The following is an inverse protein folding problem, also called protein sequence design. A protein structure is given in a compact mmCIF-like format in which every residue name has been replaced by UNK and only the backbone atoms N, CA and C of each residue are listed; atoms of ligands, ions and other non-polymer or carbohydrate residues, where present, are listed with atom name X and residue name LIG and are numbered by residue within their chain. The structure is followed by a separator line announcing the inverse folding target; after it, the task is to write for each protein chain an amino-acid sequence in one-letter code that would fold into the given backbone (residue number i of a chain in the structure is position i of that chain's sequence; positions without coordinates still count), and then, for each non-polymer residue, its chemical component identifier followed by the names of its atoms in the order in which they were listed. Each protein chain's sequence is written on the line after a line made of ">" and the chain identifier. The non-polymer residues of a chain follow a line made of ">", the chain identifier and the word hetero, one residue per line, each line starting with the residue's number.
data_IF_396017172537
#
_entry.id   IF_396017172537
#
_cell.length_a   1.000
_cell.length_b   1.000
_cell.length_c   1.000
_cell.angle_alpha   90.00
_cell.angle_beta   90.00
_cell.angle_gamma   90.00
#
_symmetry.space_group_name_H-M   'P 1'
#
loop_
_entity.id
_entity.type
_entity.pdbx_description
1 polymer ?
#
# COMPACT_ATOMS: atom_id res chain seq x y z
N UNK A 1 15.62 -20.15 -56.20
CA UNK A 1 16.98 -21.02 -56.50
C UNK A 1 17.30 -21.15 -55.08
N UNK A 2 17.64 -22.32 -54.04
CA UNK A 2 18.59 -22.96 -53.25
C UNK A 2 19.27 -21.71 -51.98
N UNK A 3 19.56 -21.64 -51.15
CA UNK A 3 19.32 -23.18 -50.11
C UNK A 3 19.74 -22.25 -48.57
N UNK A 4 20.09 -22.72 -47.30
CA UNK A 4 19.60 -24.67 -46.75
C UNK A 4 18.75 -24.44 -45.51
N UNK A 5 18.34 -25.61 -45.08
CA UNK A 5 18.32 -25.94 -43.42
C UNK A 5 19.33 -25.66 -42.70
N UNK A 6 19.35 -25.69 -40.89
CA UNK A 6 20.25 -26.45 -40.04
C UNK A 6 19.11 -26.21 -39.35
N UNK A 7 18.21 -27.96 -38.61
CA UNK A 7 18.39 -28.17 -37.61
C UNK A 7 19.55 -28.36 -36.67
N UNK A 8 19.11 -28.69 -34.95
CA UNK A 8 19.95 -29.56 -34.69
C UNK A 8 19.18 -29.32 -33.07
N UNK A 9 18.69 -30.10 -32.29
CA UNK A 9 18.50 -30.96 -31.06
C UNK A 9 19.08 -31.69 -30.39
N UNK A 10 18.89 -31.68 -28.94
CA UNK A 10 20.00 -32.16 -28.45
C UNK A 10 19.42 -32.17 -26.59
N UNK A 11 17.96 -33.07 -26.83
CA UNK A 11 18.05 -34.29 -25.41
C UNK A 11 18.94 -34.24 -23.82
N UNK A 12 17.86 -34.17 -22.94
CA UNK A 12 18.17 -34.46 -21.53
C UNK A 12 19.54 -34.65 -21.25
N UNK A 13 19.18 -34.69 -19.91
CA UNK A 13 20.31 -35.38 -18.46
C UNK A 13 19.03 -34.85 -17.03
N UNK A 14 18.67 -35.94 -16.36
CA UNK A 14 18.03 -35.86 -14.88
C UNK A 14 19.07 -36.80 -14.33
N UNK A 15 19.97 -36.03 -13.09
CA UNK A 15 20.17 -36.68 -11.71
C UNK A 15 19.40 -36.23 -10.59
N UNK A 16 19.15 -37.30 -9.91
CA UNK A 16 18.67 -37.14 -8.07
C UNK A 16 19.18 -38.10 -7.18
N UNK A 17 19.64 -36.89 -6.21
CA UNK A 17 20.38 -37.71 -5.29
C UNK A 17 19.66 -36.86 -3.81
N UNK A 18 19.13 -37.23 -2.67
CA UNK A 18 18.77 -38.57 -2.25
C UNK A 18 18.70 -38.54 -0.78
N UNK A 19 17.73 -39.05 0.18
CA UNK A 19 17.16 -39.02 1.35
C UNK A 19 18.03 -39.94 2.30
N UNK A 20 18.85 -39.36 3.16
CA UNK A 20 18.73 -40.51 4.61
C UNK A 20 18.80 -39.49 5.66
N UNK A 21 17.61 -39.81 6.89
CA UNK A 21 17.49 -40.12 7.88
C UNK A 21 18.10 -41.17 8.42
N UNK A 22 18.05 -42.24 9.55
CA UNK A 22 18.08 -41.28 10.84
C UNK A 22 19.00 -41.78 12.00
N UNK A 23 18.62 -41.05 13.38
CA UNK A 23 18.77 -41.66 14.74
C UNK A 23 17.97 -41.32 16.08
N UNK A 24 17.79 -41.99 16.80
CA UNK A 24 16.71 -41.76 17.75
C UNK A 24 17.09 -41.11 18.98
N UNK A 25 16.08 -41.23 20.26
CA UNK A 25 16.12 -40.80 21.18
C UNK A 25 16.83 -40.74 22.66
N UNK A 26 16.71 -40.63 23.06
CA UNK A 26 17.17 -40.65 24.89
C UNK A 26 16.12 -39.81 26.01
N UNK A 27 15.98 -39.92 27.13
CA UNK A 27 15.22 -39.67 27.93
C UNK A 27 15.35 -39.98 29.38
N UNK A 28 16.05 -38.86 30.18
CA UNK A 28 16.40 -38.72 31.29
C UNK A 28 16.14 -37.75 31.97
N UNK A 29 14.89 -37.23 33.17
CA UNK A 29 15.27 -36.48 33.90
C UNK A 29 15.08 -37.35 35.88
N UNK A 30 14.82 -36.78 36.60
CA UNK A 30 15.34 -35.25 37.10
C UNK A 30 15.85 -35.46 38.17
N UNK A 31 16.26 -33.51 39.05
CA UNK A 31 16.03 -33.78 40.28
C UNK A 31 16.69 -31.73 40.76
N UNK A 32 16.11 -31.66 41.98
CA UNK A 32 16.30 -30.05 42.54
C UNK A 32 17.15 -29.28 42.84
N UNK A 33 17.88 -28.70 42.48
CA UNK A 33 17.39 -27.83 44.03
C UNK A 33 17.70 -25.70 43.84
N UNK A 34 17.10 -25.50 45.20
CA UNK A 34 17.09 -24.39 45.30
C UNK A 34 18.64 -23.39 45.16
N UNK A 35 18.56 -22.10 45.15
CA UNK A 35 18.84 -21.01 45.68
C UNK A 35 18.86 -19.76 45.17
N UNK A 36 18.57 -18.55 46.10
CA UNK A 36 18.06 -17.47 46.09
C UNK A 36 18.87 -16.31 45.99
N UNK A 37 18.90 -15.64 45.22
CA UNK A 37 19.49 -14.51 45.42
C UNK A 37 18.54 -12.82 44.77
N UNK A 38 18.34 -12.08 45.87
CA UNK A 38 17.94 -10.87 45.97
C UNK A 38 18.72 -9.72 44.96
N UNK A 39 18.33 -8.79 43.56
CA UNK A 39 18.60 -8.03 43.13
C UNK A 39 17.95 -6.50 42.78
N UNK A 40 17.93 -5.19 43.30
CA UNK A 40 16.87 -4.48 43.27
C UNK A 40 17.40 -3.62 41.42
N UNK A 41 15.80 -3.83 41.16
CA UNK A 41 15.48 -3.04 39.91
C UNK A 41 15.60 -1.78 40.36
N UNK A 42 15.94 -0.79 39.74
CA UNK A 42 15.46 0.66 40.10
C UNK A 42 14.71 0.79 39.38
N UNK A 43 14.00 1.60 39.50
CA UNK A 43 12.61 2.31 38.87
C UNK A 43 13.26 3.20 37.38
N UNK A 44 13.50 2.50 36.17
CA UNK A 44 13.63 3.32 35.13
C UNK A 44 12.12 4.59 34.81
N UNK A 45 13.00 5.51 34.37
CA UNK A 45 11.93 6.57 34.12
C UNK A 45 11.00 6.57 33.02
N UNK A 46 9.56 6.36 33.10
CA UNK A 46 8.93 6.12 32.11
C UNK A 46 8.96 6.87 31.29
N UNK A 47 9.20 6.97 29.96
CA UNK A 47 9.30 7.17 28.62
C UNK A 47 8.59 8.12 28.12
N UNK A 48 8.07 9.27 27.76
CA UNK A 48 7.18 10.40 27.52
C UNK A 48 6.14 9.50 26.67
N UNK A 49 4.71 9.51 26.90
CA UNK A 49 3.76 9.11 25.78
C UNK A 49 3.57 9.93 24.78
N UNK A 50 3.73 9.33 23.55
CA UNK A 50 3.74 10.41 22.64
C UNK A 50 2.57 10.66 22.36
N UNK A 51 2.30 12.48 22.50
CA UNK A 51 0.93 13.44 22.61
C UNK A 51 0.35 12.83 21.44
N UNK A 52 -0.84 11.97 21.57
CA UNK A 52 -2.12 11.97 20.41
C UNK A 52 -1.97 13.20 19.35
N UNK A 53 -1.72 13.36 18.69
CA UNK A 53 -1.37 14.68 18.05
C UNK A 53 -2.71 15.67 17.83
N UNK A 54 -2.51 16.11 18.24
CA UNK A 54 -4.47 17.41 17.67
C UNK A 54 -4.44 17.35 16.17
N UNK A 55 -6.14 16.80 16.21
CA UNK A 55 -6.25 16.39 14.61
C UNK A 55 -6.25 18.13 14.08
N UNK A 56 -5.58 17.75 12.86
CA UNK A 56 -4.98 19.35 12.20
C UNK A 56 -6.01 20.00 11.57
N UNK A 57 -5.65 21.28 11.98
CA UNK A 57 -6.93 21.89 11.56
C UNK A 57 -7.65 21.83 9.92
N UNK A 58 -6.88 21.99 8.81
CA UNK A 58 -6.95 22.53 7.80
C UNK A 58 -6.89 21.26 6.77
N UNK A 59 -7.77 21.34 6.00
CA UNK A 59 -7.94 20.54 4.92
C UNK A 59 -6.83 20.64 3.78
N UNK A 60 -6.51 19.81 2.97
CA UNK A 60 -5.97 20.01 1.45
C UNK A 60 -6.66 20.07 0.16
N UNK A 61 -5.78 20.72 -0.45
CA UNK A 61 -6.46 21.45 -1.79
C UNK A 61 -6.34 20.72 -2.70
N UNK A 62 -7.50 20.75 -3.02
CA UNK A 62 -7.80 19.71 -5.20
C UNK A 62 -8.09 21.21 -6.13
N UNK A 63 -6.88 21.06 -7.42
CA UNK A 63 -7.33 21.92 -7.99
C UNK A 63 -7.74 20.80 -8.96
N UNK A 64 -8.54 21.61 -9.93
CA UNK A 64 -9.31 21.26 -10.96
C UNK A 64 -8.35 21.68 -12.33
N UNK A 65 -7.36 22.91 -12.26
CA UNK A 65 -6.59 23.07 -13.50
C UNK A 65 -5.41 22.29 -14.12
N UNK A 66 -5.52 20.86 -13.80
CA UNK A 66 -5.14 19.73 -14.02
C UNK A 66 -5.82 18.87 -15.49
N UNK A 67 -4.76 17.86 -15.70
CA UNK A 67 -5.50 17.18 -17.13
C UNK A 67 -6.17 15.78 -16.66
N UNK A 68 -5.80 15.69 -15.63
CA UNK A 68 -6.91 14.37 -14.98
C UNK A 68 -7.33 14.57 -13.77
N UNK A 69 -8.48 15.74 -13.53
CA UNK A 69 -9.05 16.35 -11.86
C UNK A 69 -9.20 15.23 -11.32
N UNK A 70 -8.80 15.19 -10.11
CA UNK A 70 -9.46 13.79 -9.19
C UNK A 70 -10.95 14.06 -8.89
N UNK A 71 -11.53 15.01 -8.72
CA UNK A 71 -13.22 14.87 -8.65
C UNK A 71 -13.84 14.47 -9.82
N UNK A 72 -13.21 14.40 -11.02
CA UNK A 72 -13.62 13.59 -12.30
C UNK A 72 -13.55 11.96 -12.28
N UNK A 73 -12.69 12.08 -11.17
CA UNK A 73 -12.16 10.20 -11.33
C UNK A 73 -12.81 9.57 -9.79
N UNK A 74 -12.58 10.02 -8.55
CA UNK A 74 -12.45 9.33 -7.36
C UNK A 74 -13.90 9.56 -7.04
N UNK A 75 -14.21 8.68 -6.54
CA UNK A 75 -16.28 8.10 -6.18
C UNK A 75 -16.95 8.15 -6.92
N UNK A 76 -16.38 8.27 -8.49
CA UNK A 76 -16.98 7.72 -9.76
C UNK A 76 -17.40 6.37 -10.30
N UNK A 77 -18.10 6.07 -10.58
CA UNK A 77 -18.69 4.69 -11.43
C UNK A 77 -17.77 4.38 -12.47
N UNK A 78 -17.18 3.11 -12.98
CA UNK A 78 -16.36 2.66 -13.29
C UNK A 78 -16.55 3.33 -15.36
N UNK A 79 -17.67 3.45 -15.45
CA UNK A 79 -17.86 4.02 -17.00
C UNK A 79 -17.83 5.66 -16.99
N UNK A 80 -18.02 6.26 -15.82
CA UNK A 80 -17.65 7.97 -15.82
C UNK A 80 -15.74 7.43 -16.07
N UNK A 81 -15.16 6.98 -15.05
CA UNK A 81 -13.87 6.89 -15.16
C UNK A 81 -13.21 6.63 -16.81
N UNK A 82 -13.85 5.29 -16.96
CA UNK A 82 -13.53 5.14 -18.33
C UNK A 82 -13.69 6.14 -19.60
N UNK A 83 -14.71 6.92 -19.56
CA UNK A 83 -14.70 7.94 -20.41
C UNK A 83 -13.37 8.93 -20.37
N UNK A 84 -12.65 9.23 -19.07
CA UNK A 84 -12.00 9.84 -18.89
C UNK A 84 -10.52 9.30 -19.75
N UNK A 85 -10.22 8.27 -19.95
CA UNK A 85 -9.52 7.31 -20.12
C UNK A 85 -9.19 6.26 -21.26
N UNK A 86 -10.41 5.87 -21.68
CA UNK A 86 -10.76 4.99 -22.84
C UNK A 86 -10.80 3.45 -22.11
N UNK A 87 -10.60 2.60 -22.81
CA UNK A 87 -10.90 1.13 -22.58
C UNK A 87 -9.10 1.24 -21.45
N UNK A 88 -9.64 -0.19 -20.89
CA UNK A 88 -8.24 -0.29 -19.60
C UNK A 88 -7.51 -1.56 -20.69
N UNK A 89 -6.10 -1.35 -20.10
CA UNK A 89 -5.63 -2.06 -20.24
C UNK A 89 -4.96 -3.83 -19.10
N UNK A 90 -5.14 -4.23 -20.49
CA UNK A 90 -4.29 -5.84 -19.72
C UNK A 90 -6.13 -6.27 -19.00
N UNK A 91 -5.48 -7.55 -18.26
CA UNK A 91 -6.88 -7.89 -17.54
C UNK A 91 -7.52 -7.58 -16.40
N UNK A 92 -6.41 -6.70 -16.01
CA UNK A 92 -6.73 -5.72 -14.81
C UNK A 92 -6.34 -7.08 -13.29
N UNK A 93 -6.69 -6.66 -12.40
CA UNK A 93 -6.51 -8.22 -10.96
C UNK A 93 -8.06 -8.09 -10.57
N UNK A 94 -8.85 -8.96 -10.33
CA UNK A 94 -10.18 -8.55 -9.41
C UNK A 94 -10.34 -9.46 -8.64
N UNK A 95 -10.90 -9.44 -7.10
CA UNK A 95 -10.68 -10.26 -6.15
C UNK A 95 -12.35 -9.39 -4.90
N UNK A 96 -12.47 -10.59 -3.96
CA UNK A 96 -14.30 -10.41 -3.40
C UNK A 96 -13.56 -9.77 -1.99
N UNK A 97 -12.34 -9.48 -1.63
CA UNK A 97 -12.16 -8.63 -0.52
C UNK A 97 -11.47 -7.13 -0.48
N UNK A 98 -11.95 -6.69 0.00
CA UNK A 98 -11.09 -4.78 -0.36
C UNK A 98 -10.36 -4.54 1.39
N UNK A 99 -9.66 -3.14 1.17
CA UNK A 99 -9.09 -2.87 2.55
C UNK A 99 -9.56 -1.60 2.97
N UNK A 100 -9.26 -1.03 3.87
CA UNK A 100 -9.75 0.74 4.08
C UNK A 100 -8.70 0.56 5.37
N UNK A 101 -8.34 1.96 5.81
CA UNK A 101 -7.17 2.01 6.96
C UNK A 101 -7.61 2.99 7.76
N UNK A 102 -8.98 3.27 8.26
CA UNK A 102 -9.57 4.23 8.71
C UNK A 102 -10.73 3.45 9.95
N UNK A 103 -11.01 3.38 11.12
CA UNK A 103 -9.94 3.97 12.24
C UNK A 103 -8.57 3.35 12.32
N UNK A 104 -8.61 1.99 11.45
CA UNK A 104 -7.70 0.94 11.47
C UNK A 104 -7.23 0.36 10.40
N UNK A 105 -6.61 -0.92 10.39
CA UNK A 105 -7.01 -2.01 8.52
C UNK A 105 -7.52 -2.83 8.99
N UNK A 106 -8.65 -2.47 8.48
CA UNK A 106 -10.01 -3.75 8.13
C UNK A 106 -9.78 -4.07 6.62
N UNK A 107 -10.29 -5.26 6.84
CA UNK A 107 -10.31 -6.30 5.50
C UNK A 107 -12.23 -6.39 5.61
N UNK A 108 -12.62 -6.28 4.38
CA UNK A 108 -13.80 -6.55 4.28
C UNK A 108 -14.37 -7.18 3.00
N UNK A 109 -15.33 -7.26 2.39
CA UNK A 109 -15.78 -8.56 1.53
C UNK A 109 -16.48 -7.25 0.86
N UNK A 110 -16.53 -7.44 -0.44
CA UNK A 110 -16.40 -6.16 -1.96
C UNK A 110 -16.45 -7.15 -2.91
N UNK A 111 -16.71 -6.27 -4.07
CA UNK A 111 -16.35 -6.50 -5.27
C UNK A 111 -15.36 -5.75 -5.90
N UNK A 112 -13.82 -6.28 -5.65
CA UNK A 112 -12.27 -5.44 -5.69
C UNK A 112 -12.36 -5.51 -7.05
N UNK A 113 -11.76 -4.23 -8.08
CA UNK A 113 -11.09 -4.43 -9.40
C UNK A 113 -10.10 -3.44 -8.84
N UNK A 114 -8.70 -4.12 -9.83
CA UNK A 114 -7.85 -2.69 -9.93
C UNK A 114 -7.23 -3.06 -11.55
N UNK A 115 -7.55 -2.01 -12.53
CA UNK A 115 -7.05 -1.88 -13.85
C UNK A 115 -6.63 -0.86 -13.92
N UNK A 116 -5.85 -1.09 -15.01
CA UNK A 116 -4.80 0.28 -15.51
C UNK A 116 -5.06 0.90 -16.86
N UNK A 117 -4.66 2.21 -16.73
CA UNK A 117 -4.97 3.22 -17.98
C UNK A 117 -3.83 3.58 -18.78
N UNK A 118 -4.00 3.96 -20.40
CA UNK A 118 -2.92 5.09 -20.73
C UNK A 118 -3.07 6.31 -20.22
N UNK A 119 -2.14 7.04 -20.16
CA UNK A 119 -2.04 8.45 -19.56
C UNK A 119 -2.38 9.06 -20.88
N UNK A 120 -3.34 9.86 -21.47
CA UNK A 120 -3.41 10.63 -22.78
C UNK A 120 -2.54 12.06 -22.61
N UNK A 121 -2.41 11.97 -21.38
CA UNK A 121 -1.23 13.36 -21.62
C UNK A 121 0.06 13.25 -21.61
N UNK A 122 0.19 12.07 -21.94
CA UNK A 122 1.88 11.76 -21.67
C UNK A 122 2.51 12.25 -20.23
N UNK A 123 2.31 12.42 -19.22
CA UNK A 123 3.02 12.83 -17.77
C UNK A 123 3.32 11.45 -17.30
N UNK A 124 2.46 10.40 -17.40
CA UNK A 124 2.60 9.09 -16.39
C UNK A 124 3.44 7.58 -17.09
N UNK A 125 3.76 7.23 -16.50
CA UNK A 125 3.83 5.79 -17.71
C UNK A 125 2.92 4.50 -17.28
N UNK A 126 2.23 5.08 -16.61
CA UNK A 126 0.63 4.44 -16.64
C UNK A 126 -0.40 4.59 -15.22
N UNK A 127 -1.65 4.85 -15.94
CA UNK A 127 -2.89 5.20 -14.46
C UNK A 127 -3.09 3.60 -13.77
N UNK A 128 -3.49 3.59 -12.75
CA UNK A 128 -3.82 2.27 -11.79
C UNK A 128 -5.59 3.10 -11.27
N UNK A 129 -6.66 2.07 -11.46
CA UNK A 129 -8.15 2.54 -11.02
C UNK A 129 -8.31 1.24 -9.80
N UNK A 130 -8.29 1.92 -8.59
CA UNK A 130 -8.69 0.67 -7.67
C UNK A 130 -10.13 0.68 -7.72
N UNK A 131 -11.19 -0.01 -7.73
CA UNK A 131 -12.13 0.23 -7.72
C UNK A 131 -13.47 -1.08 -6.74
N UNK A 132 -13.85 -0.42 -5.72
CA UNK A 132 -14.59 -0.96 -4.64
C UNK A 132 -16.08 -1.21 -4.82
N UNK A 133 -17.17 -1.87 -5.57
CA UNK A 133 -18.25 -2.08 -5.20
C UNK A 133 -18.59 -1.55 -6.85
N UNK A 134 -18.20 -1.13 -7.84
CA UNK A 134 -18.07 -0.58 -9.04
C UNK A 134 -17.83 0.74 -8.73
N UNK A 135 -17.36 1.38 -7.87
CA UNK A 135 -17.15 3.00 -7.99
C UNK A 135 -15.89 3.01 -7.50
N UNK A 136 -14.66 4.34 -7.83
CA UNK A 136 -13.29 4.17 -7.73
C UNK A 136 -13.24 4.57 -6.85
N UNK A 137 -12.65 4.03 -5.91
CA UNK A 137 -12.32 4.20 -4.59
C UNK A 137 -11.00 4.58 -4.84
N UNK A 138 -9.80 4.29 -5.19
CA UNK A 138 -8.36 4.41 -5.54
C UNK A 138 -7.98 5.01 -7.44
N UNK A 139 -6.64 5.86 -6.89
CA UNK A 139 -6.33 6.18 -8.36
C UNK A 139 -4.91 6.11 -8.02
N UNK A 140 -4.02 5.35 -8.60
CA UNK A 140 -2.41 5.61 -8.79
C UNK A 140 -2.04 6.19 -9.61
N UNK A 141 -0.99 6.97 -9.85
CA UNK A 141 -0.45 7.46 -11.04
C UNK A 141 1.14 6.70 -10.77
N UNK A 142 1.40 6.14 -12.09
CA UNK A 142 2.98 5.59 -12.39
C UNK A 142 3.89 6.17 -13.06
N UNK A 143 5.26 6.10 -12.32
CA UNK A 143 6.38 6.54 -13.37
C UNK A 143 6.09 8.11 -13.92
N UNK A 144 6.18 8.87 -13.35
CA UNK A 144 6.58 10.85 -13.98
C UNK A 144 7.39 11.20 -14.75
N UNK A 145 7.13 11.00 -16.19
CA UNK A 145 7.72 11.39 -17.04
C UNK A 145 8.58 13.18 -17.19
N UNK A 146 7.68 13.66 -16.33
CA UNK A 146 8.06 15.37 -16.20
C UNK A 146 9.28 15.71 -15.21
N UNK A 147 9.56 14.82 -14.46
CA UNK A 147 10.32 14.88 -13.19
C UNK A 147 11.49 15.15 -13.73
N UNK A 148 12.33 16.40 -12.78
CA UNK A 148 14.05 16.34 -13.41
C UNK A 148 14.81 17.09 -11.83
N UNK A 149 15.89 16.17 -11.85
CA UNK A 149 16.36 16.71 -10.88
C UNK A 149 15.85 15.74 -9.28
N UNK A 150 16.88 15.90 -8.01
CA UNK A 150 16.69 15.44 -7.21
C UNK A 150 14.93 15.03 -6.73
N UNK A 151 14.22 13.66 -6.11
CA UNK A 151 12.93 13.68 -5.84
C UNK A 151 12.84 14.69 -5.17
N UNK A 152 11.48 15.43 -5.20
CA UNK A 152 10.84 16.11 -4.42
C UNK A 152 9.04 15.68 -4.28
N UNK A 153 8.33 15.08 -3.73
CA UNK A 153 7.12 14.24 -3.52
C UNK A 153 5.97 15.80 -3.64
N UNK A 154 6.66 16.85 -3.44
CA UNK A 154 5.48 18.26 -4.16
C UNK A 154 5.32 18.25 -5.24
N UNK A 155 6.31 18.12 -5.83
CA UNK A 155 6.19 18.04 -7.70
C UNK A 155 4.90 16.90 -8.07
N UNK A 156 4.74 15.65 -7.49
CA UNK A 156 3.78 15.02 -7.77
C UNK A 156 2.44 14.87 -7.50
N UNK A 157 2.65 15.97 -6.20
CA UNK A 157 0.94 16.15 -5.41
C UNK A 157 0.58 17.37 -6.62
N UNK A 158 1.25 18.27 -6.92
CA UNK A 158 1.01 19.28 -7.66
C UNK A 158 0.79 19.00 -9.18
N UNK A 159 1.24 17.78 -9.28
CA UNK A 159 0.66 17.07 -10.72
C UNK A 159 -0.28 16.38 -11.28
N UNK A 160 -1.17 16.17 -9.77
CA UNK A 160 -2.01 15.43 -9.73
C UNK A 160 -3.31 16.67 -8.91
N UNK A 161 -2.53 17.85 -9.03
CA UNK A 161 -3.60 18.60 -8.42
C UNK A 161 -3.95 19.29 -7.11
N UNK A 162 -3.21 18.29 -6.68
CA UNK A 162 -3.48 18.74 -4.80
C UNK A 162 -2.20 19.55 -4.20
N UNK A 163 -2.60 20.25 -3.18
CA UNK A 163 -2.06 20.37 -2.22
C UNK A 163 -2.39 19.93 -0.49
N UNK A 164 -1.18 19.42 0.12
CA UNK A 164 -1.85 19.20 1.19
C UNK A 164 -1.11 19.64 2.17
N UNK A 165 -1.54 19.93 3.44
CA UNK A 165 -1.12 20.53 4.40
C UNK A 165 -0.23 19.29 5.34
N UNK A 166 0.83 19.81 6.28
CA UNK A 166 1.69 19.95 6.66
C UNK A 166 2.40 18.28 6.29
N UNK A 167 3.69 18.09 7.24
CA UNK A 167 4.96 17.47 6.40
C UNK A 167 4.57 15.54 6.79
N UNK A 168 4.70 15.18 5.87
CA UNK A 168 3.83 13.73 5.52
C UNK A 168 5.06 12.81 6.40
N UNK A 169 4.67 11.83 6.92
CA UNK A 169 4.93 10.84 7.65
C UNK A 169 6.18 9.94 6.35
N UNK A 170 7.51 9.73 6.97
CA UNK A 170 8.34 9.94 5.45
C UNK A 170 8.84 8.01 6.41
N UNK A 171 8.93 7.13 5.29
CA UNK A 171 9.78 6.07 5.99
C UNK A 171 10.14 5.40 4.96
N UNK A 172 11.25 4.25 4.84
CA UNK A 172 11.63 3.72 4.29
C UNK A 172 11.23 1.80 3.97
N UNK A 173 10.09 1.48 3.11
CA UNK A 173 9.29 0.18 3.16
C UNK A 173 10.21 -0.96 2.76
N UNK A 174 11.26 -0.66 1.95
CA UNK A 174 12.18 -1.31 1.09
C UNK A 174 13.68 -0.83 0.86
N UNK A 175 14.51 -1.69 0.78
CA UNK A 175 15.96 -0.88 0.25
C UNK A 175 16.27 -0.16 -1.03
N UNK A 176 16.00 0.88 -0.52
CA UNK A 176 16.12 1.91 -2.25
C UNK A 176 15.01 2.48 -2.36
N UNK A 177 14.17 2.58 -1.42
CA UNK A 177 12.85 2.70 -1.45
C UNK A 177 12.25 3.89 -0.48
N UNK A 178 12.07 5.15 -0.85
CA UNK A 178 11.69 6.30 -0.13
C UNK A 178 10.17 6.56 -0.25
N UNK A 179 9.23 6.39 0.82
CA UNK A 179 7.31 6.90 0.97
C UNK A 179 7.06 7.93 1.77
N UNK A 180 6.47 8.88 1.24
CA UNK A 180 6.13 10.28 2.36
C UNK A 180 4.13 9.66 2.13
N UNK A 181 4.04 9.46 3.17
CA UNK A 181 2.22 9.42 3.62
C UNK A 181 1.88 9.68 4.29
N UNK A 182 0.35 10.73 4.06
CA UNK A 182 -0.03 11.75 4.39
C UNK A 182 -1.55 10.60 4.45
N UNK A 183 -1.58 10.18 5.86
CA UNK A 183 -2.85 9.91 6.36
C UNK A 183 -3.82 10.43 7.41
N UNK A 184 -4.91 9.75 7.41
CA UNK A 184 -5.83 10.84 7.56
C UNK A 184 -6.01 11.57 9.07
N UNK A 185 -4.92 10.90 9.51
CA UNK A 185 -4.61 11.62 11.92
C UNK A 185 -3.66 12.59 11.37
N UNK A 186 -3.37 12.65 9.60
CA UNK A 186 -2.09 14.08 9.70
C UNK A 186 -2.26 14.60 8.52
N UNK A 187 -3.07 14.72 7.52
CA UNK A 187 -3.37 15.03 6.54
C UNK A 187 -5.43 14.59 5.89
N UNK A 188 -5.83 15.87 6.08
CA UNK A 188 -7.25 15.74 5.74
C UNK A 188 -7.65 16.34 4.41
N UNK A 189 -7.17 14.69 3.17
CA UNK A 189 -7.80 15.27 2.23
C UNK A 189 -9.10 14.78 1.54
N UNK A 190 -10.28 16.05 1.72
CA UNK A 190 -11.58 15.71 1.46
C UNK A 190 -11.62 16.11 -0.08
N UNK A 191 -12.56 15.45 -0.95
CA UNK A 191 -12.81 15.17 -2.23
C UNK A 191 -14.17 14.48 -2.77
N UNK A 192 -15.26 16.07 -3.13
CA UNK A 192 -16.87 15.74 -2.49
C UNK A 192 -16.73 15.27 -0.64
N UNK A 193 -17.88 14.11 -0.61
CA UNK A 193 -18.15 13.84 0.88
C UNK A 193 -17.10 12.65 1.38
N UNK A 194 -16.26 12.24 0.91
CA UNK A 194 -15.27 11.37 0.82
C UNK A 194 -13.50 11.79 1.17
N UNK A 195 -13.28 11.36 2.09
CA UNK A 195 -11.89 10.91 3.16
C UNK A 195 -10.73 10.65 1.99
N UNK A 196 -9.44 10.87 1.97
CA UNK A 196 -8.66 10.30 0.84
C UNK A 196 -6.95 10.18 2.00
N UNK A 197 -6.84 9.48 2.06
CA UNK A 197 -5.18 9.09 2.15
C UNK A 197 -3.92 9.41 0.97
N UNK A 198 -3.05 9.98 1.17
CA UNK A 198 -1.77 9.95 0.00
C UNK A 198 -0.49 9.13 0.37
N UNK A 199 -0.38 8.67 -0.58
CA UNK A 199 0.94 7.71 -0.39
C UNK A 199 1.96 7.79 -1.87
N UNK A 200 3.22 8.56 -1.43
CA UNK A 200 4.00 8.99 -2.45
C UNK A 200 5.30 8.33 -2.23
N UNK A 201 5.68 7.29 -3.30
CA UNK A 201 7.13 6.16 -3.30
C UNK A 201 7.86 6.87 -4.30
N UNK A 202 8.97 6.39 -3.90
CA UNK A 202 10.28 6.47 -5.49
C UNK A 202 11.04 5.47 -5.15
N UNK A 203 12.06 4.99 -6.01
CA UNK A 203 13.00 3.72 -5.74
C UNK A 203 13.88 4.29 -6.49
N UNK A 204 15.24 4.78 -5.54
CA UNK A 204 16.85 5.59 -6.05
C UNK A 204 16.79 6.58 -7.06
N UNK A 205 15.99 7.59 -6.52
CA UNK A 205 15.83 8.99 -6.95
C UNK A 205 15.28 8.93 -8.23
N UNK A 206 14.58 7.54 -8.96
CA UNK A 206 14.32 7.77 -10.37
C UNK A 206 12.69 8.11 -10.01
N UNK A 207 12.75 9.03 -11.06
CA UNK A 207 10.89 9.82 -11.35
C UNK A 207 10.41 8.87 -12.45
N UNK A 208 11.14 7.89 -13.35
CA UNK A 208 10.30 7.36 -13.89
C UNK A 208 10.10 5.74 -12.87
N UNK A 209 10.14 6.05 -11.53
CA UNK A 209 9.92 4.72 -10.73
C UNK A 209 9.32 5.02 -9.69
N UNK A 210 8.94 6.42 -9.70
CA UNK A 210 7.99 6.76 -8.78
C UNK A 210 6.69 6.59 -8.39
N UNK A 211 5.84 6.57 -7.73
CA UNK A 211 4.77 6.70 -7.85
C UNK A 211 3.92 7.63 -6.41
N UNK A 212 2.49 8.04 -6.85
CA UNK A 212 1.51 8.50 -5.83
C UNK A 212 0.27 8.03 -6.10
N UNK A 213 -0.45 7.39 -5.38
CA UNK A 213 -1.70 6.79 -4.48
C UNK A 213 -2.70 7.66 -4.50
N UNK A 214 -3.97 8.05 -4.46
CA UNK A 214 -4.89 9.18 -3.75
C UNK A 214 -5.81 7.74 -3.57
N UNK A 215 -6.39 7.19 -2.09
CA UNK A 215 -6.61 6.07 -1.49
C UNK A 215 -7.82 6.58 -1.01
N UNK A 216 -8.99 5.99 -0.83
CA UNK A 216 -10.37 6.07 0.15
C UNK A 216 -10.10 5.70 1.24
N UNK A 217 -10.45 6.37 2.50
CA UNK A 217 -10.10 6.43 3.51
C UNK A 217 -11.45 6.88 4.56
N UNK A 218 -12.59 7.09 4.40
CA UNK A 218 -13.27 6.61 5.23
C UNK A 218 -14.00 5.60 5.97
N UNK A 219 -14.18 5.81 7.23
CA UNK A 219 -14.31 4.90 8.32
C UNK A 219 -15.38 3.88 7.07
N UNK A 220 -15.35 2.55 7.70
CA UNK A 220 -16.32 1.50 6.90
C UNK A 220 -17.87 1.82 7.13
N UNK A 221 -19.22 1.51 6.65
CA UNK A 221 -20.49 2.29 6.98
C UNK A 221 -20.81 0.44 7.56
N UNK A 222 -22.08 1.25 7.63
CA UNK A 222 -22.43 0.08 8.83
C UNK A 222 -23.04 -1.60 7.47
N UNK A 223 -23.35 -1.38 6.82
CA UNK A 223 -23.46 -2.37 5.84
C UNK A 223 -21.94 -2.90 4.89
N UNK A 224 -20.95 -2.13 5.09
CA UNK A 224 -19.21 -2.67 4.85
C UNK A 224 -18.83 -3.11 6.04
N UNK A 225 -19.29 -2.74 7.18
CA UNK A 225 -18.88 -3.35 8.95
C UNK A 225 -19.47 -5.15 8.94
N UNK A 226 -20.66 -4.92 8.05
CA UNK A 226 -21.47 -6.30 8.65
C UNK A 226 -20.39 -7.45 7.42
N UNK A 227 -19.45 -7.12 6.70
CA UNK A 227 -18.80 -7.92 5.41
C UNK A 227 -17.58 -8.10 6.14
N UNK A 228 -16.90 -7.45 7.32
CA UNK A 228 -15.20 -7.58 7.95
C UNK A 228 -15.15 -9.05 7.65
N UNK A 229 -13.63 -9.74 7.23
CA UNK A 229 -13.07 -10.87 7.02
C UNK A 229 -12.62 -10.76 8.17
N UNK A 230 -12.77 -11.83 9.27
CA UNK A 230 -11.89 -11.75 10.10
C UNK A 230 -10.52 -12.37 9.92
N UNK A 231 -9.38 -12.09 10.71
CA UNK A 231 -8.16 -12.15 10.68
C UNK A 231 -7.97 -14.16 10.48
N UNK A 232 -7.68 -14.85 9.19
CA UNK A 232 -7.53 -16.21 9.22
C UNK A 232 -6.18 -16.78 10.20
N UNK A 233 -6.88 -17.59 10.67
CA UNK A 233 -6.22 -18.60 11.60
C UNK A 233 -4.71 -18.29 11.28
N UNK A 234 -3.58 -18.20 12.58
CA UNK A 234 -2.52 -18.16 12.42
C UNK A 234 -1.83 -16.62 11.79
N UNK A 235 -2.69 -15.51 11.43
CA UNK A 235 -1.98 -14.13 11.98
C UNK A 235 -2.26 -13.39 13.37
N UNK A 236 -1.38 -13.25 13.72
CA UNK A 236 -1.22 -12.63 14.75
C UNK A 236 -2.23 -11.56 15.08
N UNK A 237 -3.09 -11.95 16.73
CA UNK A 237 -4.13 -10.70 17.52
C UNK A 237 -3.30 -9.99 16.88
N UNK A 238 -3.94 -8.72 16.61
CA UNK A 238 -3.49 -7.01 16.71
C UNK A 238 -3.09 -6.83 18.09
N UNK A 239 -2.04 -7.06 17.84
CA UNK A 239 -1.04 -6.41 19.18
C UNK A 239 -1.71 -5.81 20.15
N UNK A 240 -1.87 -6.31 21.25
CA UNK A 240 -2.43 -5.49 22.73
C UNK A 240 -0.93 -4.59 22.69
N UNK A 241 -1.56 -2.73 22.79
CA UNK A 241 -0.55 -2.45 23.62
C UNK A 241 0.45 -2.98 24.35
N UNK A 242 1.68 -2.50 24.37
CA UNK A 242 2.75 -3.35 25.41
C UNK A 242 2.23 -2.68 26.76
N UNK A 243 2.14 -3.86 28.03
CA UNK A 243 2.24 -3.30 29.03
C UNK A 243 3.33 -1.77 29.13
N UNK A 244 2.73 -0.71 29.72
CA UNK A 244 3.83 0.06 29.56
C UNK A 244 5.17 0.04 30.51
N UNK A 245 6.14 0.61 30.00
CA UNK A 245 7.22 1.02 30.16
C UNK A 245 7.82 2.66 30.42
#
# INVERSE_FOLDING_TARGET
>A
MTSLQRLCAWTCAFVAIGCSQPTGPQKAGPEAKTETKTEAEAAEPAKPAEAKAAAPTTFGKVRSDVSLPLPALLGQPVASVEANFGEHQGKGLSRSTCVRFAPERTFFRCAFALQRYADKGDQWAGIRVEYEDGVAASIGFDGFKKGSGPFDPKVLLAAVGLELPDEPRTDAPAQGVRRWAWFNDRARLKIGEHQYRVEISVVGEDWSRSRIDVILNDPLTPEQKAKIVPPGPGKAEVSEPPPGQ
#
